data_IF_994273070385
#
_entry.id   IF_994273070385
#
_cell.length_a   1.000
_cell.length_b   1.000
_cell.length_c   1.000
_cell.angle_alpha   90.00
_cell.angle_beta   90.00
_cell.angle_gamma   90.00
#
_symmetry.space_group_name_H-M   'P 1'
#
loop_
_entity.id
_entity.type
_entity.pdbx_description
1 polymer ?
#
# COMPACT_ATOMS: atom_id res chain seq x y z
N UNK A 1 -13.78 12.27 1.35
CA UNK A 1 -12.65 11.02 1.82
C UNK A 1 -11.62 10.81 1.28
N UNK A 2 -10.34 10.12 2.13
CA UNK A 2 -9.05 9.88 2.05
C UNK A 2 -8.66 7.99 1.97
N UNK A 3 -7.99 7.79 1.20
CA UNK A 3 -7.16 6.55 1.27
C UNK A 3 -7.25 5.30 0.14
N UNK A 4 -6.97 5.79 -1.11
CA UNK A 4 -6.46 4.36 -2.08
C UNK A 4 -5.55 4.96 -2.96
N UNK A 5 -4.34 5.04 -2.71
CA UNK A 5 -2.96 4.53 -3.81
C UNK A 5 -1.83 3.94 -3.29
N UNK A 6 -1.61 3.74 -2.17
CA UNK A 6 -0.36 3.58 -1.67
C UNK A 6 -0.33 1.78 -1.45
N UNK A 7 -0.67 0.98 -1.41
CA UNK A 7 -0.19 -0.61 -2.19
C UNK A 7 0.60 -0.81 -3.18
N UNK A 8 0.55 -0.18 -4.36
CA UNK A 8 1.31 -0.30 -5.39
C UNK A 8 2.77 0.21 -5.08
N UNK A 9 2.76 0.84 -4.32
CA UNK A 9 4.13 1.41 -4.41
C UNK A 9 5.29 0.31 -3.00
N UNK A 10 4.19 -0.83 -2.85
CA UNK A 10 5.17 -1.87 -2.61
C UNK A 10 5.41 -3.37 -3.60
N UNK A 11 4.75 -2.99 -4.77
CA UNK A 11 4.40 -4.02 -5.57
C UNK A 11 4.85 -3.30 -6.97
N UNK A 12 6.29 -2.68 -6.87
CA UNK A 12 7.19 -2.43 -7.78
C UNK A 12 8.72 -2.93 -7.18
N UNK A 13 9.72 -3.40 -7.19
CA UNK A 13 10.82 -2.75 -8.15
C UNK A 13 11.92 -3.18 -8.30
N UNK A 14 12.72 -4.75 -9.33
CA UNK A 14 13.85 -5.39 -9.11
C UNK A 14 15.19 -4.77 -10.44
N UNK A 15 16.52 -5.02 -9.96
CA UNK A 15 17.84 -5.30 -10.05
C UNK A 15 18.61 -6.32 -10.52
N UNK A 16 19.91 -6.45 -11.02
CA UNK A 16 21.33 -5.40 -11.77
C UNK A 16 21.39 -6.68 -12.74
N UNK A 17 21.70 -5.68 -14.37
CA UNK A 17 22.93 -6.49 -15.01
C UNK A 17 23.66 -4.58 -15.80
N UNK A 18 25.01 -5.18 -16.01
CA UNK A 18 25.62 -4.24 -16.59
C UNK A 18 25.40 -3.73 -17.76
N UNK A 19 24.24 -3.01 -18.24
CA UNK A 19 24.45 -2.35 -19.37
C UNK A 19 23.72 -1.27 -19.19
N UNK A 20 24.16 0.20 -19.69
CA UNK A 20 23.27 1.31 -19.28
C UNK A 20 22.21 1.67 -20.15
N UNK A 21 20.68 1.70 -19.88
CA UNK A 21 19.82 1.46 -20.17
C UNK A 21 19.90 2.90 -21.51
N UNK A 22 19.37 3.13 -22.83
CA UNK A 22 19.38 4.48 -23.34
C UNK A 22 18.69 5.49 -22.51
N UNK A 23 18.86 6.03 -22.67
CA UNK A 23 17.98 7.46 -22.13
C UNK A 23 16.80 7.44 -21.43
N UNK A 24 15.83 6.95 -22.69
CA UNK A 24 14.46 6.53 -23.10
C UNK A 24 13.97 5.83 -22.39
N UNK A 25 14.69 5.07 -21.51
CA UNK A 25 13.76 3.81 -21.19
C UNK A 25 13.76 4.15 -19.39
N UNK A 26 12.65 3.65 -18.97
CA UNK A 26 12.39 3.41 -17.88
C UNK A 26 13.43 2.76 -17.06
N UNK A 27 13.90 3.29 -15.88
CA UNK A 27 14.63 2.30 -14.94
C UNK A 27 14.74 1.20 -14.48
N UNK A 28 15.66 0.32 -14.74
CA UNK A 28 15.50 -1.14 -14.03
C UNK A 28 14.59 -0.72 -12.69
N UNK A 29 13.45 -2.04 -12.16
CA UNK A 29 12.95 -1.30 -11.41
C UNK A 29 13.56 -0.99 -9.57
N UNK A 30 14.99 -1.90 -9.30
CA UNK A 30 15.02 -1.56 -8.55
C UNK A 30 16.56 -0.76 -7.91
N UNK A 31 16.76 -0.26 -9.54
CA UNK A 31 17.17 1.30 -8.85
C UNK A 31 16.37 2.30 -8.25
N UNK A 32 15.10 1.58 -8.15
CA UNK A 32 14.13 2.53 -6.96
C UNK A 32 14.10 1.78 -5.61
N UNK A 33 14.73 0.58 -5.33
CA UNK A 33 14.75 -0.01 -3.98
C UNK A 33 16.14 0.21 -3.49
N UNK A 34 17.39 0.36 -4.75
CA UNK A 34 18.19 0.84 -4.36
C UNK A 34 18.39 2.51 -4.09
N UNK A 35 17.72 3.21 -4.89
CA UNK A 35 17.26 4.83 -4.65
C UNK A 35 16.27 4.33 -3.52
N UNK A 36 15.68 4.00 -2.98
CA UNK A 36 14.82 4.29 -1.42
C UNK A 36 15.88 3.60 -0.39
N UNK A 37 17.04 3.31 -0.72
CA UNK A 37 18.19 2.81 0.69
C UNK A 37 18.43 4.38 1.23
N UNK A 38 19.06 4.04 2.46
CA UNK A 38 19.17 5.41 3.35
C UNK A 38 18.15 5.57 4.64
N UNK A 39 17.91 5.91 5.07
CA UNK A 39 16.74 6.48 6.11
C UNK A 39 16.08 8.00 5.39
N UNK A 40 16.66 8.52 4.82
CA UNK A 40 16.22 10.16 4.05
C UNK A 40 14.44 9.47 3.99
N UNK A 41 13.53 10.59 4.34
CA UNK A 41 12.07 10.88 3.70
C UNK A 41 11.59 12.03 3.08
N UNK A 42 10.21 11.86 2.29
CA UNK A 42 10.20 13.50 2.13
C UNK A 42 9.71 14.36 2.50
N UNK A 43 9.97 15.61 2.33
CA UNK A 43 9.49 16.70 3.08
C UNK A 43 7.92 16.88 3.10
N UNK A 44 7.20 17.11 3.78
CA UNK A 44 5.99 17.90 3.91
C UNK A 44 5.66 18.23 2.47
N UNK A 45 6.29 19.65 2.39
CA UNK A 45 5.81 20.21 0.95
C UNK A 45 6.60 19.85 -0.14
N UNK A 46 7.07 18.59 -0.40
CA UNK A 46 7.44 18.06 -1.13
C UNK A 46 6.27 16.69 -1.42
N UNK A 47 5.41 16.11 -0.83
CA UNK A 47 4.48 15.70 -0.63
C UNK A 47 2.72 16.26 -0.74
N UNK A 48 2.86 17.63 -0.14
CA UNK A 48 1.84 18.17 -0.11
C UNK A 48 0.92 18.52 -1.68
N UNK A 49 2.02 18.87 -2.55
CA UNK A 49 1.66 19.01 -4.00
C UNK A 49 1.25 17.47 -4.59
N UNK A 50 1.25 16.55 -4.11
CA UNK A 50 0.99 14.88 -4.82
C UNK A 50 0.25 14.35 -4.08
N UNK A 51 0.08 14.60 -2.41
CA UNK A 51 -1.04 13.51 -2.02
C UNK A 51 -1.56 14.23 -1.22
N UNK A 52 -1.69 15.77 -1.30
CA UNK A 52 -2.52 16.77 -0.80
C UNK A 52 -2.85 16.21 1.15
N UNK A 53 -1.65 15.79 1.45
CA UNK A 53 -1.99 14.75 2.89
C UNK A 53 -0.84 15.27 3.63
N UNK A 54 -0.99 14.80 5.42
CA UNK A 54 -0.32 15.30 6.39
C UNK A 54 0.60 14.57 7.07
N UNK A 55 1.44 13.24 6.33
CA UNK A 55 1.69 12.20 6.47
C UNK A 55 2.84 11.76 5.00
N UNK A 56 3.87 12.21 5.22
CA UNK A 56 5.14 12.08 4.55
C UNK A 56 6.24 11.02 5.31
N UNK A 57 6.43 10.82 6.55
CA UNK A 57 7.64 10.20 6.66
C UNK A 57 7.14 8.73 7.12
N UNK A 58 5.92 8.41 7.51
CA UNK A 58 5.52 6.98 7.83
C UNK A 58 4.00 6.77 6.51
N UNK A 59 3.73 5.15 6.61
CA UNK A 59 3.00 4.54 5.98
C UNK A 59 3.12 4.18 4.66
N UNK A 60 2.31 3.99 4.03
CA UNK A 60 2.14 3.60 2.50
C UNK A 60 1.84 4.56 1.97
N UNK A 61 1.22 5.73 2.23
CA UNK A 61 1.42 7.34 1.76
C UNK A 61 3.08 8.26 1.65
N UNK A 62 3.61 8.43 3.18
CA UNK A 62 5.07 8.37 2.78
C UNK A 62 5.80 7.42 1.85
N UNK A 63 5.54 6.25 2.22
CA UNK A 63 6.27 5.43 0.87
C UNK A 63 6.15 6.09 -0.59
N UNK A 64 4.82 6.14 -0.91
CA UNK A 64 4.62 6.43 -2.34
C UNK A 64 5.18 7.79 -2.67
N UNK A 65 5.17 8.85 -1.43
CA UNK A 65 5.88 10.31 -1.96
C UNK A 65 7.24 10.17 -1.94
N UNK A 66 7.73 9.24 -0.52
CA UNK A 66 9.33 9.30 -0.57
C UNK A 66 9.99 8.42 -2.05
N UNK A 67 8.89 7.42 -2.85
CA UNK A 67 9.02 7.34 -3.55
C UNK A 67 9.27 8.29 -5.36
N UNK A 68 8.20 8.90 -4.98
CA UNK A 68 8.25 9.69 -6.21
C UNK A 68 8.86 10.83 -6.35
N UNK A 69 9.03 11.11 -5.17
CA UNK A 69 10.64 12.25 -5.02
C UNK A 69 11.97 11.68 -5.83
N UNK A 70 11.84 10.07 -4.95
CA UNK A 70 13.64 9.93 -5.85
C UNK A 70 13.47 9.63 -7.56
N UNK A 71 11.96 8.70 -7.77
CA UNK A 71 11.99 8.36 -8.98
C UNK A 71 10.73 8.40 -9.30
N UNK A 72 9.37 9.09 -10.03
CA UNK A 72 8.37 9.81 -10.38
C UNK A 72 7.58 8.05 -10.97
N UNK A 73 6.38 8.56 -10.27
CA UNK A 73 5.59 7.10 -9.90
C UNK A 73 4.68 7.23 -11.52
N UNK A 74 4.89 7.78 -12.55
CA UNK A 74 4.68 8.12 -13.99
C UNK A 74 5.76 7.24 -14.73
N UNK A 75 6.84 7.05 -14.35
CA UNK A 75 8.28 6.40 -15.32
C UNK A 75 8.75 5.01 -14.85
N UNK A 76 7.58 4.73 -13.58
CA UNK A 76 7.38 3.22 -13.35
C UNK A 76 6.22 2.85 -13.90
N UNK A 77 4.73 3.27 -13.89
CA UNK A 77 3.85 3.33 -14.88
C UNK A 77 4.02 3.13 -16.21
N UNK A 78 5.19 3.79 -16.87
CA UNK A 78 5.14 4.11 -18.20
C UNK A 78 5.60 2.36 -18.93
N UNK A 79 6.20 1.24 -17.87
CA UNK A 79 6.17 0.19 -18.39
C UNK A 79 5.11 -0.84 -18.61
N UNK A 80 3.71 -0.36 -17.91
CA UNK A 80 2.05 -1.27 -18.08
C UNK A 80 1.97 -0.10 -19.41
N UNK A 81 0.89 -1.34 -20.25
CA UNK A 81 0.44 -0.53 -21.20
C UNK A 81 -1.22 -0.27 -21.39
N UNK A 82 -1.50 -0.84 -20.27
CA UNK A 82 -3.22 -0.81 -19.91
C UNK A 82 -3.48 0.01 -19.00
N UNK A 83 -4.75 0.27 -18.41
CA UNK A 83 -5.50 1.21 -17.33
C UNK A 83 -5.39 0.79 -16.02
N UNK A 84 -4.38 1.98 -15.31
CA UNK A 84 -4.18 1.51 -13.89
C UNK A 84 -5.35 1.13 -12.69
N UNK A 85 -6.46 1.63 -13.33
CA UNK A 85 -7.90 1.97 -12.67
C UNK A 85 -8.75 1.76 -13.97
N UNK A 86 -9.88 0.84 -13.40
CA UNK A 86 -10.74 0.83 -14.27
C UNK A 86 -11.87 1.63 -14.06
N UNK A 87 -12.43 2.54 -12.77
CA UNK A 87 -13.32 3.25 -12.23
C UNK A 87 -12.42 4.21 -11.32
N UNK A 88 -13.11 5.56 -10.80
CA UNK A 88 -12.26 6.43 -9.44
C UNK A 88 -11.71 7.38 -9.49
N UNK A 89 -11.79 8.33 -8.45
CA UNK A 89 -11.14 9.30 -9.46
C UNK A 89 -9.83 9.58 -9.05
N UNK A 90 -9.52 8.62 -9.39
CA UNK A 90 -7.54 8.45 -9.64
C UNK A 90 -7.24 8.21 -10.92
N UNK A 91 -6.74 9.14 -11.86
CA UNK A 91 -6.22 9.13 -13.27
C UNK A 91 -4.36 8.62 -13.26
N UNK A 92 -4.37 8.45 -14.92
CA UNK A 92 -2.81 8.43 -14.79
C UNK A 92 -3.28 9.60 -16.84
N UNK A 93 -2.19 10.56 -16.94
CA UNK A 93 -2.61 10.85 -18.12
C UNK A 93 -0.73 11.62 -18.05
N UNK A 94 -0.66 12.33 -19.14
CA UNK A 94 0.72 12.45 -19.70
C UNK A 94 1.60 13.79 -19.03
N UNK A 95 0.48 14.11 -17.34
CA UNK A 95 1.11 14.87 -16.76
C UNK A 95 1.73 13.96 -15.69
N UNK A 96 1.38 12.92 -15.24
CA UNK A 96 1.82 11.82 -14.66
C UNK A 96 0.56 11.54 -13.57
N UNK A 97 0.28 10.90 -12.74
CA UNK A 97 -0.64 10.37 -11.66
C UNK A 97 -1.73 11.48 -10.88
N UNK A 98 -2.76 11.53 -11.51
CA UNK A 98 -3.38 12.35 -10.19
C UNK A 98 -4.13 11.28 -9.40
N UNK A 99 -4.18 11.68 -8.12
CA UNK A 99 -4.18 11.34 -6.72
C UNK A 99 -5.03 11.85 -6.30
N UNK A 100 -6.51 11.96 -6.50
CA UNK A 100 -7.88 12.63 -5.53
C UNK A 100 -8.03 11.83 -4.41
N UNK A 101 -7.40 12.51 -3.69
CA UNK A 101 -7.45 11.63 -1.87
C UNK A 101 -8.21 12.40 -1.24
N UNK A 102 -9.03 13.63 -1.63
CA UNK A 102 -10.04 13.94 -1.20
C UNK A 102 -11.60 13.98 -1.80
N UNK A 103 -12.06 13.12 -3.10
CA UNK A 103 -13.00 12.58 -3.64
C UNK A 103 -13.65 11.74 -2.18
N UNK A 104 -15.04 11.27 -2.20
CA UNK A 104 -16.01 10.52 -1.96
C UNK A 104 -16.10 9.03 -2.46
N UNK A 105 -14.88 8.77 -3.29
CA UNK A 105 -15.15 7.61 -4.05
C UNK A 105 -13.76 7.38 -3.97
N UNK A 106 -13.15 5.93 -4.48
CA UNK A 106 -12.15 5.31 -4.45
C UNK A 106 -11.65 4.87 -5.53
N UNK A 107 -9.90 4.20 -5.81
CA UNK A 107 -9.29 4.12 -7.19
C UNK A 107 -9.87 2.43 -6.93
N UNK A 108 -10.54 1.86 -7.99
CA UNK A 108 -10.91 0.54 -8.09
C UNK A 108 -9.73 0.26 -9.09
N UNK A 109 -8.89 -0.55 -8.78
CA UNK A 109 -8.07 -0.90 -9.50
C UNK A 109 -8.00 -1.80 -10.79
N UNK A 110 -7.63 -2.05 -12.10
CA UNK A 110 -7.48 -2.88 -12.67
C UNK A 110 -6.97 -4.45 -12.52
N UNK A 111 -7.94 -5.44 -12.04
CA UNK A 111 -7.13 -6.87 -12.24
C UNK A 111 -6.15 -6.57 -12.86
N UNK A 112 -5.86 -6.66 -14.18
CA UNK A 112 -4.32 -6.87 -14.86
C UNK A 112 -3.16 -6.14 -14.38
N UNK A 113 -3.20 -4.78 -14.09
CA UNK A 113 -2.68 -3.98 -13.34
C UNK A 113 -1.94 -4.78 -12.08
N UNK A 114 -2.64 -5.10 -11.11
CA UNK A 114 -2.41 -5.72 -9.95
C UNK A 114 -1.48 -6.72 -10.02
N UNK A 115 -1.95 -7.89 -10.89
CA UNK A 115 -1.24 -8.89 -11.13
C UNK A 115 0.06 -8.57 -11.91
N UNK A 116 0.21 -7.54 -13.08
CA UNK A 116 1.37 -6.97 -13.66
C UNK A 116 2.24 -6.38 -12.68
N UNK A 117 1.40 -5.75 -11.74
CA UNK A 117 2.39 -4.96 -10.60
C UNK A 117 3.03 -6.18 -9.63
N UNK A 118 2.40 -6.93 -9.30
CA UNK A 118 3.07 -8.35 -8.06
C UNK A 118 4.19 -8.90 -8.76
N UNK A 119 3.76 -9.54 -10.08
CA UNK A 119 4.91 -10.48 -10.91
C UNK A 119 6.29 -9.46 -11.60
N UNK A 120 5.95 -8.23 -11.51
CA UNK A 120 7.40 -7.26 -11.95
C UNK A 120 8.07 -6.55 -10.82
N UNK A 121 7.56 -7.11 -9.06
CA UNK A 121 7.96 -6.34 -8.30
C UNK A 121 8.68 -6.76 -7.27
N UNK A 122 8.41 -8.09 -7.04
CA UNK A 122 9.29 -8.77 -5.57
C UNK A 122 10.52 -9.16 -5.66
N UNK A 123 11.60 -8.01 -5.87
CA UNK A 123 12.34 -8.49 -6.44
C UNK A 123 13.04 -9.37 -5.97
N UNK A 124 14.44 -10.43 -6.44
CA UNK A 124 15.17 -11.23 -5.59
C UNK A 124 14.27 -12.42 -5.25
N UNK A 125 13.03 -12.34 -5.31
CA UNK A 125 11.99 -13.91 -4.90
C UNK A 125 12.85 -15.30 -5.87
N UNK A 126 13.17 -14.72 -7.25
CA UNK A 126 13.80 -15.81 -8.02
C UNK A 126 15.30 -15.46 -8.13
N UNK A 127 15.94 -14.48 -7.13
CA UNK A 127 17.85 -14.52 -7.09
C UNK A 127 18.03 -14.34 -5.54
N UNK A 128 18.80 -15.12 -4.93
CA UNK A 128 18.92 -14.78 -3.85
C UNK A 128 20.25 -13.64 -3.51
N UNK A 129 20.82 -13.72 -4.05
CA UNK A 129 22.29 -12.57 -4.43
C UNK A 129 21.45 -11.27 -4.20
N UNK A 130 20.60 -11.04 -5.44
CA UNK A 130 19.47 -9.45 -5.77
C UNK A 130 18.89 -9.24 -4.22
N UNK A 131 17.78 -10.74 -3.87
CA UNK A 131 17.50 -10.38 -2.05
C UNK A 131 18.28 -10.38 -1.21
N UNK A 132 19.46 -10.62 -1.02
CA UNK A 132 20.31 -10.80 -0.16
C UNK A 132 21.05 -8.74 -0.36
N UNK A 133 20.99 -8.53 -1.20
CA UNK A 133 21.58 -7.11 -1.94
C UNK A 133 20.53 -5.86 -1.15
N UNK A 134 19.59 -6.51 -1.56
CA UNK A 134 18.06 -5.62 -1.45
C UNK A 134 17.51 -5.43 0.21
N UNK A 135 17.48 -7.14 1.14
CA UNK A 135 17.26 -7.10 1.76
C UNK A 135 17.45 -5.54 3.10
N UNK A 136 18.22 -4.99 3.78
CA UNK A 136 18.25 -4.20 4.28
C UNK A 136 17.43 -2.77 3.44
N UNK A 137 17.13 -3.06 2.50
CA UNK A 137 15.91 -1.80 1.86
C UNK A 137 14.84 -2.36 2.82
N UNK A 138 14.23 -3.61 2.25
CA UNK A 138 13.06 -4.44 2.82
C UNK A 138 12.52 -3.61 3.84
N UNK A 139 14.09 -4.34 4.77
CA UNK A 139 13.61 -3.70 6.37
C UNK A 139 13.40 -2.63 6.87
N UNK A 140 14.24 -1.51 5.98
CA UNK A 140 14.00 -0.34 6.64
C UNK A 140 13.17 0.29 6.12
N UNK A 141 12.21 0.26 5.07
CA UNK A 141 11.34 0.41 4.55
C UNK A 141 9.89 -0.38 3.80
N UNK A 142 9.99 -1.35 3.96
CA UNK A 142 8.72 -2.33 3.48
C UNK A 142 8.41 -3.26 4.29
N UNK A 143 9.21 -3.73 5.18
CA UNK A 143 8.82 -4.41 6.55
C UNK A 143 7.97 -4.42 7.61
N UNK A 144 8.02 -3.65 7.95
CA UNK A 144 6.36 -2.94 9.30
C UNK A 144 5.33 -2.73 8.17
N UNK A 145 5.08 -2.23 7.14
CA UNK A 145 4.04 -1.96 6.51
C UNK A 145 3.36 -3.48 5.88
N UNK A 146 4.13 -4.35 5.10
CA UNK A 146 4.35 -5.50 4.77
C UNK A 146 3.39 -6.54 5.66
N UNK A 147 4.14 -6.78 7.13
CA UNK A 147 3.98 -7.27 8.45
C UNK A 147 2.29 -6.40 8.74
N UNK A 148 2.30 -5.64 8.75
CA UNK A 148 1.01 -4.92 9.19
C UNK A 148 0.05 -5.12 8.57
N UNK A 149 0.04 -5.16 6.75
CA UNK A 149 -1.07 -5.25 6.22
C UNK A 149 -1.38 -6.87 6.17
N UNK A 150 -0.30 -7.81 6.50
CA UNK A 150 -0.61 -9.12 6.36
C UNK A 150 -1.42 -9.47 7.72
N UNK A 151 -1.14 -8.73 8.81
CA UNK A 151 -1.80 -9.25 9.63
C UNK A 151 -3.25 -9.33 10.05
N UNK A 152 -3.74 -7.75 9.02
CA UNK A 152 -5.03 -7.40 9.03
C UNK A 152 -5.56 -8.07 8.33
N UNK A 153 -4.97 -8.80 6.97
CA UNK A 153 -5.24 -9.76 6.05
C UNK A 153 -6.35 -11.09 6.65
N UNK A 154 -4.82 -11.71 7.80
CA UNK A 154 -5.53 -12.72 8.43
C UNK A 154 -6.37 -12.44 9.34
N UNK A 155 -6.55 -11.33 10.25
CA UNK A 155 -7.04 -11.32 11.09
C UNK A 155 -8.64 -10.71 10.30
N UNK A 156 -8.53 -10.10 9.63
CA UNK A 156 -9.93 -10.41 8.02
C UNK A 156 -10.63 -11.71 8.07
N UNK A 157 -9.67 -12.18 7.60
CA UNK A 157 -10.02 -13.90 7.23
C UNK A 157 -10.14 -14.35 8.11
N UNK A 158 -9.74 -14.64 9.17
CA UNK A 158 -10.33 -15.24 10.52
C UNK A 158 -12.29 -15.59 10.79
N UNK A 159 -12.44 -13.96 10.26
CA UNK A 159 -13.91 -13.84 10.46
C UNK A 159 -14.78 -14.17 8.97
N UNK A 160 -14.07 -14.49 8.19
CA UNK A 160 -14.84 -15.11 6.69
C UNK A 160 -14.51 -14.16 5.81
N UNK A 161 -13.83 -13.34 5.64
CA UNK A 161 -13.65 -12.48 4.35
C UNK A 161 -12.06 -13.18 3.84
N UNK A 162 -12.55 -13.34 2.41
CA UNK A 162 -13.10 -12.34 1.60
C UNK A 162 -14.72 -12.29 1.36
N UNK A 163 -15.43 -13.61 1.54
CA UNK A 163 -16.24 -13.88 1.28
C UNK A 163 -17.52 -12.59 2.09
N UNK A 164 -17.84 -12.65 3.11
CA UNK A 164 -18.16 -11.70 3.31
C UNK A 164 -17.41 -10.43 4.53
N UNK A 165 -17.81 -9.38 4.29
CA UNK A 165 -17.31 -8.43 5.36
C UNK A 165 -17.45 -8.71 6.94
N UNK A 166 -16.30 -8.84 8.16
CA UNK A 166 -16.57 -8.42 9.34
C UNK A 166 -17.05 -7.51 9.89
N UNK A 167 -18.20 -8.25 11.06
CA UNK A 167 -18.95 -7.70 11.76
C UNK A 167 -18.35 -6.69 12.25
N UNK A 168 -19.79 -5.29 12.29
CA UNK A 168 -19.35 -3.68 12.88
C UNK A 168 -18.55 -3.11 11.92
N UNK A 169 -17.75 -2.66 12.31
CA UNK A 169 -17.03 -1.32 11.53
C UNK A 169 -16.48 -1.99 9.87
N UNK A 170 -15.93 -3.01 9.78
CA UNK A 170 -15.96 -3.44 8.27
C UNK A 170 -17.28 -3.89 7.63
N UNK A 171 -18.34 -4.56 8.00
CA UNK A 171 -19.63 -4.44 7.57
C UNK A 171 -20.09 -3.12 7.27
N UNK A 172 -20.22 -1.97 8.41
CA UNK A 172 -20.73 -0.38 7.40
C UNK A 172 -20.01 -0.39 7.11
N UNK A 173 -18.67 -0.41 6.36
CA UNK A 173 -17.57 0.46 5.52
C UNK A 173 -17.95 -0.51 4.18
N UNK A 174 -18.19 -2.01 4.14
CA UNK A 174 -18.71 -2.73 3.01
C UNK A 174 -20.14 -2.10 2.38
N UNK A 175 -21.13 -2.20 3.12
CA UNK A 175 -22.36 -1.29 2.95
C UNK A 175 -21.70 0.07 2.51
N UNK A 176 -21.38 0.86 2.82
CA UNK A 176 -20.99 2.22 2.41
C UNK A 176 -20.25 2.37 1.31
N UNK A 177 -19.45 1.02 1.11
CA UNK A 177 -19.22 0.80 -0.26
C UNK A 177 -19.88 0.64 -1.54
N UNK A 178 -21.02 -0.10 -1.18
CA UNK A 178 -21.69 -0.49 -2.04
C UNK A 178 -23.14 0.43 -2.12
N UNK A 179 -23.40 1.54 -1.29
CA UNK A 179 -24.52 2.58 -1.00
C UNK A 179 -24.07 3.47 -1.49
N UNK A 180 -22.83 4.20 -0.70
CA UNK A 180 -22.63 5.85 -0.91
C UNK A 180 -22.89 6.30 0.20
N UNK A 181 -24.16 5.84 1.29
CA UNK A 181 -24.53 6.04 1.97
C UNK A 181 -24.04 5.90 3.56
N UNK A 182 -23.05 6.89 4.02
CA UNK A 182 -22.45 7.32 5.53
C UNK A 182 -22.92 6.52 6.46
N UNK A 183 -22.28 5.45 6.89
CA UNK A 183 -23.43 5.25 8.10
C UNK A 183 -23.18 5.58 9.02
N UNK A 184 -24.49 5.84 10.48
CA UNK A 184 -24.39 6.69 11.75
C UNK A 184 -22.91 6.25 12.29
N UNK A 185 -22.30 5.48 12.71
CA UNK A 185 -21.18 5.21 13.21
C UNK A 185 -19.82 6.26 12.36
N UNK A 186 -19.97 6.12 11.22
CA UNK A 186 -18.79 7.28 10.69
C UNK A 186 -19.30 8.50 11.02
N UNK A 187 -20.24 9.23 11.70
CA UNK A 187 -20.74 10.35 11.60
C UNK A 187 -19.97 11.08 12.93
N UNK A 188 -18.76 10.59 13.26
CA UNK A 188 -18.06 10.97 14.93
C UNK A 188 -17.51 12.37 14.63
N UNK A 189 -18.07 13.37 15.85
CA UNK A 189 -17.50 14.95 15.99
C UNK A 189 -16.15 15.51 14.67
N UNK A 190 -15.19 15.02 14.66
CA UNK A 190 -13.99 15.54 14.12
C UNK A 190 -14.59 15.38 12.75
N UNK A 191 -15.03 14.12 11.57
CA UNK A 191 -14.69 14.27 10.69
C UNK A 191 -16.02 13.13 9.85
N UNK A 192 -16.99 13.48 9.02
CA UNK A 192 -17.90 12.32 8.62
C UNK A 192 -16.73 11.64 7.83
N UNK A 193 -16.94 10.10 7.57
CA UNK A 193 -16.75 9.03 6.94
C UNK A 193 -15.94 8.05 7.93
N UNK A 194 -15.01 7.27 7.05
CA UNK A 194 -14.47 5.76 7.77
C UNK A 194 -12.97 6.54 8.04
N UNK A 195 -12.99 7.17 9.30
CA UNK A 195 -11.99 7.81 9.55
C UNK A 195 -10.16 6.70 10.30
N UNK A 196 -9.51 7.62 10.72
CA UNK A 196 -8.50 6.61 10.93
C UNK A 196 -8.92 5.85 12.68
N UNK A 197 -9.91 6.40 13.12
CA UNK A 197 -10.45 5.87 14.33
C UNK A 197 -11.79 5.14 14.93
N UNK A 198 -12.28 5.05 13.45
CA UNK A 198 -13.45 3.85 13.39
C UNK A 198 -12.91 2.54 13.41
N UNK A 199 -11.26 2.25 13.67
CA UNK A 199 -10.97 0.72 13.59
C UNK A 199 -9.84 0.67 14.65
N UNK A 200 -10.02 1.76 15.43
CA UNK A 200 -9.15 1.38 16.48
C UNK A 200 -8.93 0.45 17.35
N UNK A 201 -9.77 -0.12 17.97
CA UNK A 201 -9.96 -0.84 18.84
C UNK A 201 -9.52 -2.42 18.59
N UNK A 202 -9.60 -2.85 17.25
CA UNK A 202 -9.46 -4.00 16.72
C UNK A 202 -7.83 -3.72 16.68
N UNK A 203 -7.01 -2.72 15.42
CA UNK A 203 -5.97 -2.32 15.46
C UNK A 203 -4.80 -2.09 16.26
N UNK A 204 -4.95 -1.38 17.36
CA UNK A 204 -4.04 -0.96 18.90
C UNK A 204 -3.52 -2.18 19.17
N UNK A 205 -4.12 -3.35 19.11
CA UNK A 205 -3.61 -4.31 19.52
C UNK A 205 -2.70 -4.98 18.64
N UNK A 206 -2.99 -5.40 17.64
CA UNK A 206 -2.40 -6.00 15.98
C UNK A 206 -1.08 -4.72 15.96
N UNK A 207 -1.10 -3.55 16.03
CA UNK A 207 0.00 -2.58 15.66
C UNK A 207 0.91 -2.60 16.96
N UNK A 208 0.65 -3.03 18.50
CA UNK A 208 1.92 -3.32 19.62
C UNK A 208 2.18 -4.43 19.47
N UNK A 209 1.75 -5.51 18.63
CA UNK A 209 2.55 -7.30 18.77
C UNK A 209 3.17 -7.06 17.30
N UNK A 210 3.35 -5.66 16.33
CA UNK A 210 3.88 -5.90 15.39
C UNK A 210 5.43 -5.14 15.76
N UNK A 211 4.63 -3.26 16.00
CA UNK A 211 5.97 -2.34 16.87
C UNK A 211 5.90 -1.99 17.78
N UNK A 212 5.60 -2.62 18.93
CA UNK A 212 6.12 -2.84 20.09
C UNK A 212 5.37 -1.33 20.72
N UNK A 213 5.56 -1.34 21.87
CA UNK A 213 5.26 0.35 22.43
C UNK A 213 6.28 1.31 22.35
N UNK A 214 5.08 2.98 22.31
CA UNK A 214 5.92 3.62 21.94
C UNK A 214 5.74 4.71 20.70
N UNK A 215 6.59 5.39 20.08
CA UNK A 215 6.56 6.56 19.18
C UNK A 215 6.21 5.87 17.76
N UNK A 216 6.46 4.34 17.45
CA UNK A 216 6.61 3.70 16.62
C UNK A 216 4.96 3.16 16.41
N UNK A 217 4.46 2.85 17.54
CA UNK A 217 3.01 2.34 17.87
C UNK A 217 1.58 2.90 16.99
N UNK A 218 2.22 4.26 17.29
CA UNK A 218 0.86 5.37 16.34
C UNK A 218 1.06 5.62 14.77
N UNK A 219 2.59 5.46 14.20
CA UNK A 219 2.58 4.55 12.75
C UNK A 219 2.03 3.48 12.33
N UNK A 220 2.00 2.08 13.20
CA UNK A 220 1.68 0.85 13.27
C UNK A 220 0.38 1.08 13.48
N UNK A 221 -0.26 1.84 13.89
CA UNK A 221 -1.73 1.97 14.10
C UNK A 221 -2.38 2.46 13.10
N UNK A 222 -2.21 3.71 12.58
CA UNK A 222 -2.48 4.59 11.44
C UNK A 222 -2.07 3.75 10.16
N UNK A 223 -1.20 2.58 10.39
CA UNK A 223 -1.21 1.79 9.25
C UNK A 223 -2.12 0.56 8.97
N UNK A 224 -2.31 0.06 10.33
CA UNK A 224 -3.43 -1.24 10.77
C UNK A 224 -5.19 -0.60 10.44
N UNK A 225 -5.11 0.72 10.97
CA UNK A 225 -6.53 1.09 10.65
C UNK A 225 -6.08 1.39 8.79
N UNK A 226 -5.64 1.89 8.44
CA UNK A 226 -5.79 1.89 6.77
C UNK A 226 -5.77 0.66 5.90
N UNK A 227 -5.37 -0.16 6.53
CA UNK A 227 -5.50 -1.54 5.85
C UNK A 227 -6.59 -2.03 5.90
N UNK A 228 -7.16 -2.18 7.07
CA UNK A 228 -9.06 -2.23 7.50
C UNK A 228 -9.74 -1.29 6.09
N UNK A 229 -9.40 -0.73 5.82
CA UNK A 229 -10.32 -0.01 4.43
C UNK A 229 -9.87 -0.25 3.13
N UNK A 230 -8.08 -0.60 3.20
CA UNK A 230 -7.79 -1.20 1.89
C UNK A 230 -8.23 -1.94 1.62
N UNK A 231 -8.24 -3.22 2.32
CA UNK A 231 -8.70 -4.71 2.06
C UNK A 231 -10.27 -4.79 1.90
N UNK A 232 -11.30 -3.84 2.27
CA UNK A 232 -12.41 -3.78 2.23
C UNK A 232 -12.86 -2.96 0.59
N UNK A 233 -12.05 -2.22 0.29
CA UNK A 233 -11.87 -1.50 -1.12
C UNK A 233 -11.72 -2.37 -2.30
N UNK A 234 -10.38 -3.69 -1.67
CA UNK A 234 -9.71 -4.44 -2.73
C UNK A 234 -10.54 -5.11 -3.18
N UNK A 235 -12.00 -5.88 -1.86
CA UNK A 235 -12.67 -6.90 -2.03
C UNK A 235 -13.97 -6.06 -3.08
N UNK A 236 -14.54 -4.78 -2.60
CA UNK A 236 -15.01 -4.29 -4.04
C UNK A 236 -14.77 -3.90 -5.12
N UNK A 237 -13.72 -3.82 -5.72
CA UNK A 237 -12.95 -3.97 -7.01
C UNK A 237 -12.39 -5.34 -7.41
N UNK A 238 -12.51 -5.72 -6.24
CA UNK A 238 -12.25 -7.82 -6.86
C UNK A 238 -10.60 -7.98 -7.04
N UNK A 239 -9.70 -7.18 -6.06
CA UNK A 239 -8.34 -7.28 -6.60
C UNK A 239 -7.43 -8.18 -5.19
N UNK A 240 -8.52 -8.34 -4.05
CA UNK A 240 -8.06 -8.44 -2.77
C UNK A 240 -6.93 -10.01 -2.69
N UNK A 241 -7.58 -10.51 -3.96
CA UNK A 241 -7.07 -11.72 -3.87
C UNK A 241 -5.32 -12.09 -4.72
N UNK A 242 -5.18 -11.30 -5.70
CA UNK A 242 -4.06 -10.76 -6.12
C UNK A 242 -2.85 -9.34 -5.32
N UNK A 243 -3.48 -8.46 -4.63
CA UNK A 243 -3.06 -8.41 -3.33
C UNK A 243 -2.56 -8.88 -2.28
N UNK A 244 -3.19 -10.09 -2.08
CA UNK A 244 -2.96 -10.95 -0.60
C UNK A 244 -1.59 -12.03 -1.37
N UNK A 245 -1.67 -12.58 -2.38
CA UNK A 245 -0.55 -13.60 -3.32
C UNK A 245 0.46 -12.53 -3.17
N UNK A 246 0.25 -11.19 -3.88
CA UNK A 246 1.48 -10.56 -3.91
C UNK A 246 1.92 -10.16 -2.70
N UNK A 247 1.26 -9.87 -1.43
CA UNK A 247 2.08 -9.75 -0.12
C UNK A 247 2.90 -10.85 0.75
N UNK A 248 2.02 -12.04 0.13
CA UNK A 248 2.61 -13.63 0.81
C UNK A 248 3.95 -13.61 0.20
N UNK A 249 3.77 -13.69 -1.52
CA UNK A 249 5.45 -13.91 -1.99
C UNK A 249 6.94 -12.77 -1.52
N UNK A 250 5.97 -11.80 -1.36
CA UNK A 250 6.84 -10.96 -1.03
C UNK A 250 7.69 -10.91 1.07
N UNK A 251 6.42 -11.64 1.23
CA UNK A 251 7.00 -11.94 2.85
C UNK A 251 7.66 -13.15 2.93
N UNK A 252 7.49 -14.05 1.90
CA UNK A 252 7.91 -15.43 1.75
C UNK A 252 9.69 -14.99 1.27
N UNK A 253 9.60 -13.97 0.28
CA UNK A 253 11.06 -13.86 -0.22
C UNK A 253 11.79 -13.20 1.14
N UNK A 254 11.14 -12.42 1.34
CA UNK A 254 12.15 -11.10 2.11
C UNK A 254 12.14 -11.48 4.12
N UNK A 255 11.18 -12.21 4.54
CA UNK A 255 10.33 -12.03 5.73
C UNK A 255 9.80 -13.53 6.13
N UNK A 256 10.51 -14.78 5.43
CA UNK A 256 10.08 -16.10 5.62
C UNK A 256 9.92 -16.81 7.19
N UNK A 257 10.86 -16.46 8.07
CA UNK A 257 10.51 -16.66 9.34
C UNK A 257 9.43 -15.88 10.34
N UNK A 258 9.57 -14.79 9.90
CA UNK A 258 8.25 -13.89 10.48
C UNK A 258 6.68 -15.19 9.63
N UNK A 259 6.92 -15.14 8.15
CA UNK A 259 5.71 -15.49 7.94
C UNK A 259 5.06 -17.32 8.59
N UNK A 260 6.28 -17.35 9.09
CA UNK A 260 6.48 -18.96 9.22
C UNK A 260 5.63 -19.38 10.81
N UNK A 261 6.44 -18.15 11.83
CA UNK A 261 5.85 -18.18 12.89
C UNK A 261 4.30 -17.60 13.64
N UNK A 262 3.19 -17.11 12.60
CA UNK A 262 2.39 -16.35 12.61
C UNK A 262 0.89 -17.70 12.41
#
# INVERSE_FOLDING_TARGET
>A
MRFALAVCTFLLLPLAGCSTPPADSPPAFADVWAALSGTETASYDACDGFMSGYVSTYGARGLACTTNTRIPLRTLLARYSGSVYTSGPHSLDASGLSVDLLSDDFGHYNPEFVEWAVDNSIVGENDATVRALLAPVYRARFQQLARVYWSVYQNLASEGYPDRAPAGAPEAYAEYLASGVVPEMARTEYYPGFTMTVFSDRNEALARDIAGPGEWHFGAMYEANTAVGFWMRRRADGTQEAFRDGLERLLAAYDAEWLAAM
#
